data_IF_688966144999
#
_entry.id   IF_688966144999
#
_cell.length_a   1.000
_cell.length_b   1.000
_cell.length_c   1.000
_cell.angle_alpha   90.00
_cell.angle_beta   90.00
_cell.angle_gamma   90.00
#
_symmetry.space_group_name_H-M   'P 1'
#
loop_
_entity.id
_entity.type
_entity.pdbx_description
1 polymer ?
#
# COMPACT_ATOMS: atom_id res chain seq x y z
N UNK A 1 -10.02 -12.44 -26.22
CA UNK A 1 -10.14 -10.99 -26.88
C UNK A 1 -10.67 -10.23 -25.49
N UNK A 2 -11.79 -10.66 -25.07
CA UNK A 2 -12.84 -10.44 -23.67
C UNK A 2 -11.84 -9.84 -22.48
N UNK A 3 -10.96 -11.06 -22.43
CA UNK A 3 -10.22 -11.44 -20.97
C UNK A 3 -9.34 -9.85 -20.96
N UNK A 4 -9.21 -9.20 -22.18
CA UNK A 4 -8.06 -8.07 -22.14
C UNK A 4 -8.77 -7.19 -22.31
N UNK A 5 -10.32 -7.35 -22.88
CA UNK A 5 -11.11 -5.78 -22.23
C UNK A 5 -11.55 -6.06 -21.05
N UNK A 6 -11.78 -6.66 -20.39
CA UNK A 6 -12.05 -6.53 -18.87
C UNK A 6 -10.80 -6.80 -17.76
N UNK A 7 -9.70 -6.60 -18.24
CA UNK A 7 -8.30 -6.08 -17.68
C UNK A 7 -8.26 -4.38 -17.92
N UNK A 8 -8.92 -4.44 -19.33
CA UNK A 8 -8.30 -3.38 -19.80
C UNK A 8 -9.62 -1.90 -18.93
N UNK A 9 -10.66 -2.52 -18.57
CA UNK A 9 -11.28 -1.85 -17.58
C UNK A 9 -11.25 -1.77 -16.54
N UNK A 10 -10.42 -2.44 -15.82
CA UNK A 10 -10.24 -3.13 -14.17
C UNK A 10 -9.10 -2.00 -13.91
N UNK A 11 -8.11 -1.81 -15.47
CA UNK A 11 -7.39 -1.05 -15.22
C UNK A 11 -7.64 0.49 -15.02
N UNK A 12 -8.54 0.70 -15.96
CA UNK A 12 -9.15 2.19 -16.01
C UNK A 12 -9.85 2.47 -14.76
N UNK A 13 -10.43 1.76 -14.23
CA UNK A 13 -11.24 1.78 -12.79
C UNK A 13 -10.03 2.08 -11.49
N UNK A 14 -9.04 1.18 -11.77
CA UNK A 14 -8.19 1.46 -10.71
C UNK A 14 -7.32 2.90 -10.71
N UNK A 15 -7.09 3.32 -12.09
CA UNK A 15 -6.33 4.66 -12.61
C UNK A 15 -7.51 6.03 -12.48
N UNK A 16 -8.78 5.52 -12.32
CA UNK A 16 -9.80 6.81 -11.82
C UNK A 16 -10.03 6.72 -10.25
N UNK A 17 -9.85 5.40 -10.18
CA UNK A 17 -9.65 5.88 -8.22
C UNK A 17 -8.41 6.18 -7.66
N UNK A 18 -7.42 6.22 -7.98
CA UNK A 18 -6.17 7.15 -7.67
C UNK A 18 -6.74 8.10 -8.02
N UNK A 19 -6.92 9.11 -9.68
CA UNK A 19 -7.50 10.26 -10.15
C UNK A 19 -7.86 11.22 -8.91
N UNK A 20 -9.20 10.49 -8.35
CA UNK A 20 -9.58 10.85 -7.34
C UNK A 20 -9.38 10.73 -6.04
N UNK A 21 -8.36 11.45 -5.68
CA UNK A 21 -7.86 11.30 -4.72
C UNK A 21 -7.89 10.20 -3.20
N UNK A 22 -8.33 9.36 -3.71
CA UNK A 22 -8.54 8.16 -2.71
C UNK A 22 -7.41 7.85 -1.97
N UNK A 23 -7.87 7.31 -0.24
CA UNK A 23 -6.01 7.27 0.35
C UNK A 23 -5.80 5.66 -0.33
N UNK A 24 -4.27 6.03 -0.86
CA UNK A 24 -4.00 4.57 -1.80
C UNK A 24 -3.78 2.93 -1.06
N UNK A 25 -4.10 2.94 0.23
CA UNK A 25 -4.41 1.77 0.95
C UNK A 25 -5.56 1.43 0.83
N UNK A 26 -7.36 2.41 0.53
CA UNK A 26 -8.70 1.71 0.22
C UNK A 26 -8.43 1.15 -1.06
N UNK A 27 -7.32 1.74 -2.38
CA UNK A 27 -7.28 1.82 -3.64
C UNK A 27 -6.81 0.42 -3.59
N UNK A 28 -5.75 -0.42 -2.88
CA UNK A 28 -4.90 -1.36 -2.33
C UNK A 28 -5.49 -2.60 -2.31
N UNK A 29 -6.86 -2.08 -1.27
CA UNK A 29 -7.99 -3.50 -0.90
C UNK A 29 -8.85 -3.66 -2.12
N UNK A 30 -9.45 -2.44 -2.90
CA UNK A 30 -10.82 -2.51 -3.32
C UNK A 30 -9.61 -3.27 -4.87
N UNK A 31 -9.02 -3.23 -5.12
CA UNK A 31 -7.84 -3.70 -6.44
C UNK A 31 -8.33 -4.61 -6.44
N UNK A 32 -8.19 -5.84 -5.64
CA UNK A 32 -7.94 -7.13 -5.89
C UNK A 32 -9.80 -8.21 -5.55
N UNK A 33 -10.35 -6.88 -5.15
CA UNK A 33 -11.93 -7.10 -5.29
C UNK A 33 -12.74 -6.92 -5.94
N UNK A 34 -11.77 -5.46 -6.94
CA UNK A 34 -12.76 -5.60 -8.57
C UNK A 34 -12.44 -6.36 -9.36
N UNK A 35 -10.91 -6.53 -9.36
CA UNK A 35 -10.60 -7.73 -10.08
C UNK A 35 -11.15 -9.16 -10.10
N UNK A 36 -11.42 -9.63 -8.72
CA UNK A 36 -11.75 -10.63 -8.11
C UNK A 36 -13.86 -11.09 -8.96
N UNK A 37 -14.43 -9.66 -8.49
CA UNK A 37 -15.38 -9.46 -9.24
C UNK A 37 -15.37 -9.27 -10.76
N UNK A 38 -14.68 -8.81 -11.54
CA UNK A 38 -14.61 -8.76 -13.28
C UNK A 38 -14.30 -9.92 -13.53
N UNK A 39 -13.10 -10.69 -13.05
CA UNK A 39 -12.70 -12.01 -13.40
C UNK A 39 -13.19 -13.16 -12.80
N UNK A 40 -14.54 -13.05 -12.36
CA UNK A 40 -15.27 -14.66 -11.81
C UNK A 40 -14.27 -15.25 -11.18
N UNK A 41 -13.41 -14.71 -9.76
CA UNK A 41 -12.84 -15.58 -9.11
C UNK A 41 -12.88 -15.82 -8.11
N UNK A 42 -12.68 -17.04 -7.28
CA UNK A 42 -13.44 -17.35 -6.36
C UNK A 42 -12.91 -16.22 -4.85
N UNK A 43 -14.18 -16.05 -4.29
CA UNK A 43 -13.78 -15.15 -3.03
C UNK A 43 -12.75 -15.80 -2.24
N UNK A 44 -12.35 -17.14 -2.26
CA UNK A 44 -12.09 -17.64 -1.51
C UNK A 44 -10.53 -17.88 -2.26
N UNK A 45 -10.17 -17.62 -3.68
CA UNK A 45 -8.89 -17.49 -4.12
C UNK A 45 -8.13 -16.16 -3.76
N UNK A 46 -9.48 -14.94 -3.98
CA UNK A 46 -8.95 -13.80 -3.70
C UNK A 46 -8.69 -13.63 -2.17
N UNK A 47 -9.11 -14.04 -1.28
CA UNK A 47 -8.80 -13.70 0.32
C UNK A 47 -6.85 -14.84 0.41
N UNK A 48 -7.11 -15.87 -0.37
CA UNK A 48 -6.22 -16.82 -0.41
C UNK A 48 -5.40 -15.68 -0.55
N UNK A 49 -5.13 -15.46 -1.80
CA UNK A 49 -3.71 -14.57 -2.81
C UNK A 49 -3.92 -13.23 -1.66
N UNK A 50 -4.55 -12.80 -1.57
CA UNK A 50 -4.36 -11.79 -0.63
C UNK A 50 -3.04 -11.73 0.93
N UNK A 51 -3.85 -13.04 1.42
CA UNK A 51 -3.06 -14.08 2.94
C UNK A 51 -1.43 -13.99 2.06
N UNK A 52 -1.12 -14.48 0.89
CA UNK A 52 0.28 -15.30 0.27
C UNK A 52 0.93 -14.01 -0.23
N UNK A 53 0.04 -12.79 -0.57
CA UNK A 53 0.82 -11.61 -0.84
C UNK A 53 1.71 -10.67 0.73
N UNK A 54 0.74 -10.88 1.48
CA UNK A 54 1.00 -10.27 2.95
C UNK A 54 2.03 -11.17 3.25
N UNK A 55 2.21 -12.27 3.41
CA UNK A 55 3.75 -13.32 4.26
C UNK A 55 4.59 -13.46 2.78
N UNK A 56 4.24 -13.05 1.98
CA UNK A 56 5.56 -12.78 0.71
C UNK A 56 6.79 -12.00 1.50
N UNK A 57 7.78 -12.91 1.62
CA UNK A 57 8.85 -12.25 1.86
C UNK A 57 9.33 -11.34 1.44
N UNK A 58 9.44 -10.89 0.62
CA UNK A 58 9.19 -9.26 -0.11
C UNK A 58 8.52 -8.44 0.35
N UNK A 59 7.26 -9.16 -0.07
CA UNK A 59 6.51 -7.75 0.85
C UNK A 59 6.87 -7.00 1.97
N UNK A 60 7.13 -8.49 3.02
CA UNK A 60 7.42 -8.18 4.52
C UNK A 60 8.80 -7.56 4.72
N UNK A 61 9.98 -7.94 3.87
CA UNK A 61 11.10 -7.65 3.90
C UNK A 61 10.88 -5.92 3.55
N UNK A 62 10.01 -5.33 2.42
CA UNK A 62 10.12 -3.70 2.32
C UNK A 62 8.80 -2.86 3.36
N UNK A 63 7.97 -3.49 3.74
CA UNK A 63 7.31 -3.30 4.78
C UNK A 63 8.57 -3.01 5.96
N UNK A 64 9.61 -3.97 6.44
CA UNK A 64 10.24 -3.55 7.59
C UNK A 64 11.08 -2.47 7.20
N UNK A 65 11.74 -2.37 5.86
CA UNK A 65 12.64 -1.60 5.54
C UNK A 65 11.84 -0.09 5.99
N UNK A 66 11.04 0.26 5.36
CA UNK A 66 9.88 1.22 5.35
C UNK A 66 9.61 1.50 6.96
N UNK A 67 9.01 0.75 7.32
CA UNK A 67 8.86 0.78 9.06
C UNK A 67 10.37 1.47 9.80
N UNK A 68 11.11 0.80 9.64
CA UNK A 68 13.21 1.17 9.89
C UNK A 68 13.47 2.67 9.31
N UNK A 69 13.12 3.33 8.46
CA UNK A 69 13.35 4.18 7.99
C UNK A 69 12.37 5.03 8.71
N UNK A 70 10.93 4.99 9.28
CA UNK A 70 9.97 5.46 9.63
C UNK A 70 10.73 6.38 11.18
N UNK A 71 10.86 4.82 11.81
CA UNK A 71 11.53 4.85 13.05
C UNK A 71 12.82 5.48 12.83
N UNK A 72 13.44 5.72 12.23
CA UNK A 72 15.11 6.48 12.17
C UNK A 72 14.51 8.10 11.63
N UNK A 73 13.89 8.36 11.55
CA UNK A 73 13.45 9.65 10.65
C UNK A 73 12.69 10.21 12.04
N UNK A 74 12.01 9.40 12.92
CA UNK A 74 11.31 9.81 14.11
C UNK A 74 12.53 10.14 15.05
N UNK A 75 13.31 9.35 15.02
CA UNK A 75 14.82 9.73 16.04
C UNK A 75 15.54 10.52 15.75
N UNK A 76 15.97 10.88 14.74
CA UNK A 76 16.77 11.91 13.74
C UNK A 76 15.65 13.23 14.35
N UNK A 77 14.48 13.32 14.09
CA UNK A 77 13.73 14.54 13.98
C UNK A 77 13.57 15.26 15.94
N UNK A 78 13.77 14.02 16.32
CA UNK A 78 13.42 13.98 18.23
C UNK A 78 15.04 14.36 18.47
N UNK A 79 16.07 14.05 18.10
CA UNK A 79 17.94 14.57 18.27
C UNK A 79 17.47 16.13 17.96
N UNK A 80 17.31 16.20 16.62
CA UNK A 80 17.24 17.94 16.13
C UNK A 80 16.34 18.40 17.02
N UNK A 81 15.30 18.28 17.54
CA UNK A 81 13.98 18.69 18.41
C UNK A 81 14.69 18.94 20.14
N UNK A 82 15.91 17.88 20.40
CA UNK A 82 16.52 18.04 21.84
C UNK A 82 17.92 19.22 21.93
N UNK A 83 18.14 19.33 20.44
CA UNK A 83 19.22 20.40 20.41
C UNK A 83 18.59 21.66 20.11
N UNK A 84 17.46 21.92 19.30
CA UNK A 84 16.98 22.86 19.64
C UNK A 84 16.46 23.85 21.41
N UNK A 85 16.43 23.17 21.90
CA UNK A 85 15.90 23.37 23.29
C UNK A 85 17.13 23.67 23.89
N UNK A 86 17.82 23.23 23.88
CA UNK A 86 19.73 23.27 24.82
C UNK A 86 19.82 24.58 24.03
N UNK A 87 19.62 24.66 22.88
CA UNK A 87 20.61 26.15 22.22
C UNK A 87 19.64 27.07 22.76
N UNK A 88 17.78 27.14 23.11
CA UNK A 88 17.24 28.36 23.38
C UNK A 88 17.30 28.65 24.54
N UNK A 89 17.82 27.37 25.69
CA UNK A 89 18.19 27.70 27.13
C UNK A 89 19.93 28.27 27.74
N UNK A 90 20.47 28.37 26.41
CA UNK A 90 22.21 29.16 26.89
C UNK A 90 21.88 30.86 26.07
#
# INVERSE_FOLDING_TARGET
MTEIIKLLVVIAVIIFLIRRKWKLGYIMLLAPLLIGVFFDLSPVQIGKNIIWALIDPMTLKLIGIIILVYILSGVLRKVESLKDLVDSLQ
#
